data_IF_089070167564
#
_entry.id   IF_089070167564
#
_cell.length_a   1.000
_cell.length_b   1.000
_cell.length_c   1.000
_cell.angle_alpha   90.00
_cell.angle_beta   90.00
_cell.angle_gamma   90.00
#
_symmetry.space_group_name_H-M   'P 1'
#
loop_
_entity.id
_entity.type
_entity.pdbx_description
1 polymer ?
#
# COMPACT_ATOMS: atom_id res chain seq x y z
N UNK A 1 0.75 23.17 -44.19
CA UNK A 1 1.91 22.46 -43.12
C UNK A 1 1.41 22.78 -42.04
N UNK A 2 0.34 22.74 -41.03
CA UNK A 2 0.00 22.73 -39.67
C UNK A 2 1.07 22.71 -38.89
N UNK A 3 2.30 23.91 -38.13
CA UNK A 3 3.13 24.12 -37.20
C UNK A 3 2.31 23.58 -35.64
N UNK A 4 1.68 22.56 -35.93
CA UNK A 4 1.23 21.80 -34.29
C UNK A 4 2.53 22.75 -33.10
N UNK A 5 1.98 23.56 -32.77
CA UNK A 5 2.35 24.32 -30.93
C UNK A 5 1.98 22.74 -30.30
N UNK A 6 3.11 21.99 -30.24
CA UNK A 6 3.43 21.29 -28.96
C UNK A 6 3.45 21.52 -27.76
N UNK A 7 2.70 21.82 -27.16
CA UNK A 7 2.49 22.03 -25.43
C UNK A 7 2.96 20.83 -24.78
N UNK A 8 4.38 21.14 -24.15
CA UNK A 8 5.00 19.73 -23.83
C UNK A 8 3.95 18.76 -22.68
N UNK A 9 4.14 18.13 -22.92
CA UNK A 9 2.94 17.39 -21.72
C UNK A 9 3.34 17.29 -20.54
N UNK A 10 2.51 17.75 -19.66
CA UNK A 10 2.84 17.92 -17.61
C UNK A 10 2.83 16.66 -17.35
N UNK A 11 4.21 15.68 -17.05
CA UNK A 11 4.50 14.41 -17.14
C UNK A 11 5.06 14.47 -15.83
N UNK A 12 4.66 13.65 -14.15
CA UNK A 12 5.31 14.13 -13.21
C UNK A 12 5.30 12.30 -12.35
N UNK A 13 5.99 12.18 -11.52
CA UNK A 13 6.00 10.99 -10.82
C UNK A 13 4.62 10.60 -10.41
N UNK A 14 3.70 10.72 -10.87
CA UNK A 14 1.89 9.94 -10.27
C UNK A 14 1.36 9.56 -11.42
N UNK A 15 1.74 10.39 -12.71
CA UNK A 15 1.28 10.51 -13.97
C UNK A 15 2.17 9.37 -15.13
N UNK A 16 3.75 9.42 -15.18
CA UNK A 16 4.46 9.28 -15.91
C UNK A 16 4.32 7.39 -16.60
N UNK A 17 3.50 6.42 -15.87
CA UNK A 17 2.83 5.22 -16.22
C UNK A 17 2.11 5.22 -16.87
N UNK A 18 1.00 6.40 -17.30
CA UNK A 18 0.09 5.90 -17.75
C UNK A 18 0.35 5.88 -19.24
N UNK A 19 -0.80 5.14 -19.71
CA UNK A 19 -0.56 4.74 -20.98
C UNK A 19 -1.05 6.12 -22.42
N UNK A 20 -1.12 7.11 -21.60
CA UNK A 20 -1.28 8.35 -22.66
C UNK A 20 0.40 8.78 -23.00
N UNK A 21 0.89 8.79 -22.03
CA UNK A 21 2.89 9.19 -22.00
C UNK A 21 3.93 7.96 -22.49
N UNK A 22 3.24 6.80 -22.86
CA UNK A 22 3.74 5.52 -23.03
C UNK A 22 4.62 5.82 -24.25
N UNK A 23 4.85 6.61 -25.50
CA UNK A 23 5.36 6.92 -26.41
C UNK A 23 5.47 8.60 -26.23
N UNK A 24 5.85 9.04 -25.11
CA UNK A 24 6.19 10.58 -25.21
C UNK A 24 7.76 10.69 -25.23
N UNK A 25 8.28 12.13 -26.04
CA UNK A 25 9.60 12.26 -26.25
C UNK A 25 10.25 12.17 -24.60
N UNK A 26 9.43 12.71 -23.76
CA UNK A 26 9.81 13.44 -22.25
C UNK A 26 9.57 12.37 -21.26
N UNK A 27 10.46 12.28 -20.30
CA UNK A 27 10.16 10.99 -19.32
C UNK A 27 9.50 11.41 -18.29
N UNK A 28 10.05 13.29 -17.59
CA UNK A 28 9.29 14.30 -16.33
C UNK A 28 9.58 15.02 -17.05
N UNK A 29 8.42 16.14 -16.88
CA UNK A 29 8.40 17.45 -17.20
C UNK A 29 7.88 18.67 -16.34
N UNK A 30 7.59 17.71 -15.06
CA UNK A 30 7.30 18.40 -13.65
C UNK A 30 8.13 18.88 -13.22
N UNK A 31 9.01 20.63 -12.67
CA UNK A 31 9.85 20.73 -11.99
C UNK A 31 10.28 19.74 -11.01
N UNK A 32 9.23 20.01 -10.12
CA UNK A 32 9.52 19.25 -8.38
C UNK A 32 9.63 17.67 -8.66
N UNK A 33 9.11 16.96 -9.53
CA UNK A 33 9.71 16.12 -10.15
C UNK A 33 10.93 15.88 -10.47
N UNK A 34 11.57 16.11 -11.12
CA UNK A 34 13.23 16.55 -11.66
C UNK A 34 13.92 16.80 -10.33
N UNK A 35 13.52 17.57 -9.67
CA UNK A 35 13.88 17.88 -8.32
C UNK A 35 14.29 17.00 -7.35
N UNK A 36 13.09 16.26 -7.31
CA UNK A 36 12.96 14.57 -6.25
C UNK A 36 14.12 14.13 -6.93
N UNK A 37 14.01 14.03 -7.68
CA UNK A 37 14.94 13.05 -8.95
C UNK A 37 16.71 13.27 -8.30
N UNK A 38 16.59 14.55 -8.50
CA UNK A 38 17.81 14.92 -9.00
C UNK A 38 18.86 14.91 -7.02
N UNK A 39 17.64 15.40 -6.15
CA UNK A 39 18.28 15.28 -4.53
C UNK A 39 18.15 14.07 -4.30
N UNK A 40 17.82 12.42 -4.75
CA UNK A 40 18.34 11.73 -4.66
C UNK A 40 19.58 10.64 -5.39
N UNK A 41 20.12 11.40 -6.46
CA UNK A 41 20.69 11.11 -7.59
C UNK A 41 20.07 10.32 -8.39
N UNK A 42 18.93 10.13 -8.21
CA UNK A 42 17.91 8.97 -9.64
C UNK A 42 17.45 9.54 -10.88
N UNK A 43 18.25 9.23 -11.83
CA UNK A 43 18.01 9.43 -12.95
C UNK A 43 16.87 9.09 -13.63
N UNK A 44 16.10 9.74 -14.42
CA UNK A 44 14.16 9.83 -14.44
C UNK A 44 14.40 8.71 -15.28
N UNK A 45 15.93 8.22 -16.29
CA UNK A 45 15.36 7.22 -17.19
C UNK A 45 15.36 6.09 -16.94
N UNK A 46 16.12 5.62 -15.30
CA UNK A 46 15.76 4.25 -14.59
C UNK A 46 14.67 4.15 -13.76
N UNK A 47 13.32 5.16 -14.17
CA UNK A 47 12.40 4.83 -12.96
C UNK A 47 11.53 4.30 -14.80
N UNK A 48 11.48 4.55 -15.49
CA UNK A 48 10.94 3.90 -16.59
C UNK A 48 10.89 2.10 -16.85
N UNK A 49 9.46 1.83 -16.65
CA UNK A 49 9.37 0.23 -16.75
C UNK A 49 9.96 -0.47 -17.94
N UNK A 50 10.99 -1.53 -17.80
CA UNK A 50 11.33 -2.12 -19.00
C UNK A 50 10.28 -3.49 -19.05
N UNK A 51 9.94 -3.84 -20.57
CA UNK A 51 9.08 -4.86 -20.53
C UNK A 51 10.04 -6.22 -20.56
N UNK A 52 9.40 -7.45 -20.03
CA UNK A 52 10.57 -8.68 -20.01
C UNK A 52 10.99 -9.01 -21.54
N UNK A 53 10.38 -8.49 -22.47
CA UNK A 53 10.90 -8.70 -23.81
C UNK A 53 12.17 -7.91 -24.16
N UNK A 54 12.27 -6.57 -23.68
CA UNK A 54 13.33 -5.63 -24.10
C UNK A 54 14.19 -6.37 -22.44
N UNK A 55 14.04 -6.84 -21.64
CA UNK A 55 14.95 -6.87 -20.62
C UNK A 55 16.00 -8.46 -21.11
N UNK A 56 14.84 -9.02 -21.54
CA UNK A 56 15.54 -10.35 -22.45
C UNK A 56 16.39 -9.62 -23.60
N UNK A 57 16.23 -9.12 -24.16
CA UNK A 57 17.07 -8.40 -25.52
C UNK A 57 18.64 -8.23 -24.96
N UNK A 58 18.46 -7.60 -23.73
CA UNK A 58 19.90 -7.27 -23.11
C UNK A 58 20.82 -8.65 -22.50
N UNK A 59 20.43 -9.37 -22.28
CA UNK A 59 20.80 -10.57 -21.75
C UNK A 59 20.84 -12.07 -21.91
N UNK A 60 20.62 -11.96 -23.53
CA UNK A 60 20.73 -13.12 -24.71
C UNK A 60 21.69 -14.06 -24.02
N UNK A 61 23.33 -14.19 -23.45
CA UNK A 61 23.90 -14.41 -23.34
C UNK A 61 23.59 -15.39 -21.88
N UNK A 62 22.30 -15.41 -20.89
CA UNK A 62 22.34 -16.10 -19.83
C UNK A 62 21.00 -17.18 -19.59
N UNK A 63 21.20 -18.09 -18.64
CA UNK A 63 19.92 -18.95 -19.16
C UNK A 63 18.77 -18.32 -18.74
N UNK A 64 17.74 -18.86 -19.01
CA UNK A 64 16.08 -17.96 -19.01
C UNK A 64 15.74 -18.17 -17.19
N UNK A 65 15.84 -19.23 -16.56
CA UNK A 65 15.79 -18.76 -14.98
C UNK A 65 16.55 -18.06 -14.39
N UNK A 66 17.21 -17.39 -14.94
CA UNK A 66 18.48 -16.12 -13.84
C UNK A 66 18.33 -15.01 -14.40
N UNK A 67 17.62 -15.12 -15.81
CA UNK A 67 17.21 -13.81 -16.30
C UNK A 67 15.98 -12.96 -15.75
N UNK A 68 14.98 -14.43 -15.17
CA UNK A 68 13.93 -14.15 -14.59
C UNK A 68 14.25 -13.22 -13.37
N UNK A 69 14.95 -14.21 -12.93
CA UNK A 69 15.26 -13.56 -11.15
C UNK A 69 16.13 -12.39 -11.52
N UNK A 70 17.08 -11.53 -12.19
CA UNK A 70 17.11 -10.22 -12.39
C UNK A 70 16.03 -10.03 -13.09
N UNK A 71 15.15 -9.83 -13.87
CA UNK A 71 14.50 -9.15 -13.94
C UNK A 71 13.73 -8.62 -12.93
N UNK A 72 12.98 -9.21 -12.12
CA UNK A 72 12.21 -9.29 -11.18
C UNK A 72 13.07 -8.48 -10.13
N UNK A 73 14.15 -8.43 -9.75
CA UNK A 73 14.98 -7.77 -8.82
C UNK A 73 15.22 -6.37 -9.61
N UNK A 74 15.37 -6.27 -10.46
CA UNK A 74 15.46 -5.47 -11.15
C UNK A 74 14.12 -4.32 -10.91
N UNK A 75 13.21 -4.72 -11.35
CA UNK A 75 11.41 -3.90 -11.09
C UNK A 75 11.45 -3.98 -9.54
N UNK A 76 11.81 -4.23 -8.45
CA UNK A 76 11.97 -4.34 -7.28
C UNK A 76 12.68 -2.59 -6.88
N UNK A 77 14.19 -3.10 -7.50
CA UNK A 77 14.88 -1.99 -7.27
C UNK A 77 14.18 -0.84 -8.22
N UNK A 78 13.99 -0.66 -9.10
CA UNK A 78 13.01 0.30 -9.81
C UNK A 78 11.65 0.88 -8.75
N UNK A 79 10.85 0.57 -8.43
CA UNK A 79 9.77 0.51 -7.63
C UNK A 79 10.38 0.95 -6.35
N UNK A 80 11.32 0.39 -5.68
CA UNK A 80 11.53 1.46 -4.55
C UNK A 80 12.85 2.61 -4.88
N UNK A 81 12.94 3.08 -5.74
CA UNK A 81 13.51 3.81 -6.43
C UNK A 81 12.30 4.99 -6.83
N UNK A 82 11.24 4.63 -7.05
CA UNK A 82 9.95 5.16 -7.72
C UNK A 82 9.66 5.68 -6.29
N UNK A 83 9.17 4.58 -5.10
CA UNK A 83 8.81 5.08 -3.96
C UNK A 83 9.32 6.23 -3.20
N UNK A 84 10.91 6.27 -3.26
CA UNK A 84 11.43 7.51 -2.65
C UNK A 84 11.11 8.16 -3.71
N UNK A 85 11.16 8.51 -5.22
CA UNK A 85 11.39 9.67 -5.63
C UNK A 85 9.70 10.89 -5.57
N UNK A 86 8.55 9.53 -4.90
CA UNK A 86 7.36 10.17 -5.29
C UNK A 86 7.79 10.87 -3.01
N UNK A 87 8.23 10.30 -2.79
CA UNK A 87 8.09 10.64 -1.35
C UNK A 87 8.89 12.14 -0.83
N UNK A 88 9.62 12.29 -1.79
CA UNK A 88 10.69 13.30 -1.65
C UNK A 88 10.30 14.27 -2.41
N UNK A 89 9.31 14.09 -3.44
CA UNK A 89 8.50 15.02 -4.25
C UNK A 89 7.37 15.45 -3.23
N UNK A 90 6.71 14.79 -2.47
CA UNK A 90 5.40 15.23 -1.66
C UNK A 90 5.91 16.22 -0.52
N UNK A 91 7.53 15.55 0.07
CA UNK A 91 8.29 16.57 1.29
C UNK A 91 8.46 18.21 0.46
N UNK A 92 8.94 18.32 -0.58
CA UNK A 92 9.25 19.42 -1.45
C UNK A 92 7.79 20.04 -1.41
N UNK A 93 6.21 19.36 -2.26
CA UNK A 93 5.44 20.25 -1.89
C UNK A 93 4.71 20.33 -0.36
N UNK A 94 4.98 19.88 0.55
CA UNK A 94 4.96 20.15 1.69
C UNK A 94 5.89 21.17 2.38
N UNK A 95 6.89 21.42 2.03
CA UNK A 95 7.60 22.58 2.67
C UNK A 95 7.41 23.85 1.58
N UNK A 96 6.77 23.86 0.85
CA UNK A 96 6.65 24.78 -0.36
C UNK A 96 5.13 25.51 0.25
N UNK A 97 4.03 24.48 0.93
CA UNK A 97 3.14 25.12 1.48
C UNK A 97 3.54 25.88 2.61
N UNK A 98 4.56 25.43 3.53
CA UNK A 98 4.69 26.12 4.86
C UNK A 98 5.27 27.07 4.59
N UNK A 99 6.15 27.40 3.75
CA UNK A 99 6.91 28.72 3.10
C UNK A 99 6.04 29.77 2.82
N UNK A 100 4.73 29.44 2.59
CA UNK A 100 3.72 30.55 2.05
C UNK A 100 2.98 30.69 3.11
N UNK A 101 3.14 30.40 4.40
CA UNK A 101 2.32 31.12 5.36
C UNK A 101 2.98 32.29 6.42
N UNK A 102 4.34 32.11 5.96
CA UNK A 102 5.31 32.77 6.83
C UNK A 102 5.03 34.41 6.14
N UNK A 103 4.85 34.62 4.78
CA UNK A 103 5.12 36.14 3.90
C UNK A 103 4.30 36.56 3.75
N UNK A 104 3.18 36.27 4.86
CA UNK A 104 1.90 37.24 4.98
C UNK A 104 2.08 38.26 6.31
N UNK A 105 2.81 37.86 6.97
CA UNK A 105 3.10 39.22 7.96
C UNK A 105 3.98 40.49 7.48
N UNK A 106 3.09 41.70 6.73
CA UNK A 106 3.22 42.69 6.54
C UNK A 106 4.53 43.12 7.85
N UNK A 107 5.74 43.76 8.05
CA UNK A 107 6.45 44.33 8.07
C UNK A 107 6.61 45.91 7.55
N UNK A 108 6.26 46.74 7.79
CA UNK A 108 6.33 48.08 7.17
C UNK A 108 7.77 48.30 7.38
N UNK A 109 8.35 48.66 5.92
CA UNK A 109 9.61 49.15 6.03
C UNK A 109 10.11 50.41 6.56
N UNK A 110 11.19 49.97 7.52
CA UNK A 110 12.02 51.08 7.90
C UNK A 110 12.95 51.72 7.02
N UNK A 111 13.24 52.97 6.50
CA UNK A 111 14.22 53.60 5.57
C UNK A 111 15.25 54.07 6.78
N UNK A 112 16.64 53.57 6.11
CA UNK A 112 17.74 54.61 6.09
C UNK A 112 18.93 53.35 6.27
N UNK A 113 19.87 53.74 6.08
CA UNK A 113 20.56 54.66 4.89
C UNK A 113 21.68 53.31 4.09
N UNK A 114 22.08 54.24 2.74
CA UNK A 114 23.32 53.22 2.30
C UNK A 114 24.43 53.63 2.95
N UNK A 115 25.41 52.64 2.90
CA UNK A 115 26.80 52.33 2.95
C UNK A 115 27.17 51.14 1.82
N UNK A 116 27.96 51.57 1.33
CA UNK A 116 28.90 50.55 0.02
C UNK A 116 29.63 49.95 1.40
N UNK A 117 29.74 48.92 0.93
CA UNK A 117 31.21 47.75 1.20
C UNK A 117 30.91 46.34 0.54
N UNK A 118 31.78 45.80 -0.35
CA UNK A 118 32.23 44.72 -1.22
C UNK A 118 32.06 43.51 0.31
N UNK A 119 31.33 42.45 -0.05
CA UNK A 119 31.23 41.01 -0.31
C UNK A 119 30.94 40.48 -1.41
N UNK A 120 31.80 39.51 -2.02
CA UNK A 120 31.44 38.62 -2.93
C UNK A 120 31.71 37.45 -2.45
N UNK A 121 30.87 36.44 -2.97
CA UNK A 121 30.83 35.23 -1.95
C UNK A 121 32.02 34.16 -2.86
N UNK A 122 32.92 33.96 -1.70
CA UNK A 122 33.66 32.60 -2.06
C UNK A 122 33.23 30.98 -1.97
N UNK A 123 33.20 30.93 -3.46
CA UNK A 123 33.11 29.24 -4.13
C UNK A 123 34.06 28.68 -3.86
N UNK A 124 34.02 27.58 -2.82
CA UNK A 124 34.93 26.70 -2.55
C UNK A 124 34.70 25.40 -3.41
N UNK A 125 35.52 25.19 -5.05
CA UNK A 125 35.94 24.34 -5.57
C UNK A 125 36.99 23.76 -4.76
N UNK A 126 36.57 22.26 -4.58
CA UNK A 126 38.15 21.65 -4.90
C UNK A 126 37.58 20.71 -6.32
N UNK A 127 39.07 20.96 -7.25
CA UNK A 127 39.39 19.60 -8.05
C UNK A 127 39.32 18.36 -7.78
N UNK A 128 39.08 17.85 -8.85
CA UNK A 128 40.16 17.57 -10.31
C UNK A 128 38.73 16.02 -10.91
N UNK A 129 39.16 16.39 -12.42
CA UNK A 129 39.92 16.49 -13.08
C UNK A 129 39.20 16.55 -14.31
N UNK A 130 39.75 16.73 -15.74
CA UNK A 130 39.92 16.61 -16.88
C UNK A 130 38.73 15.77 -17.35
N UNK A 131 38.21 16.03 -19.12
CA UNK A 131 38.20 16.47 -20.13
C UNK A 131 38.01 17.82 -21.03
N UNK A 132 37.69 18.11 -22.07
CA UNK A 132 37.35 18.64 -23.24
C UNK A 132 35.82 18.89 -23.74
N UNK A 133 35.88 20.44 -24.14
CA UNK A 133 35.66 20.82 -25.43
C UNK A 133 34.20 21.01 -26.22
N UNK A 134 34.01 22.28 -26.84
CA UNK A 134 33.46 22.66 -27.32
C UNK A 134 31.83 23.39 -27.11
N UNK A 135 31.05 24.44 -27.43
CA UNK A 135 31.28 25.48 -27.81
C UNK A 135 30.22 26.36 -28.14
N UNK A 136 29.98 27.46 -27.84
CA UNK A 136 28.60 28.82 -28.54
C UNK A 136 27.56 28.61 -27.80
N UNK A 137 26.65 29.44 -28.36
CA UNK A 137 26.69 31.01 -27.95
C UNK A 137 25.41 31.50 -27.66
N UNK A 138 25.11 32.59 -26.94
CA UNK A 138 24.33 33.55 -27.25
C UNK A 138 22.75 33.66 -26.53
N UNK A 139 22.21 34.26 -25.78
CA UNK A 139 21.58 35.68 -26.11
C UNK A 139 20.06 35.77 -26.62
N UNK A 140 19.18 36.16 -26.11
CA UNK A 140 19.28 37.48 -25.31
C UNK A 140 17.54 37.60 -24.42
N UNK A 141 17.03 38.53 -23.53
CA UNK A 141 16.18 39.69 -23.08
C UNK A 141 15.05 38.75 -23.19
N UNK A 142 14.14 39.25 -21.94
CA UNK A 142 12.60 39.10 -21.68
C UNK A 142 12.70 40.82 -21.09
N UNK A 143 11.73 41.29 -21.89
CA UNK A 143 10.65 42.35 -20.63
C UNK A 143 9.50 41.95 -20.83
N UNK A 144 8.43 42.50 -19.89
CA UNK A 144 7.34 41.87 -19.79
C UNK A 144 6.28 43.03 -20.12
N UNK A 145 5.04 42.57 -20.70
CA UNK A 145 3.86 43.67 -20.87
C UNK A 145 2.17 42.72 -20.15
N UNK A 146 1.70 43.24 -19.21
CA UNK A 146 0.40 43.46 -18.82
C UNK A 146 -0.70 42.48 -19.68
N UNK A 147 -1.08 41.83 -18.44
CA UNK A 147 -2.43 41.26 -18.39
C UNK A 147 -3.68 42.50 -18.57
N UNK A 148 -4.49 42.28 -19.01
CA UNK A 148 -5.98 42.99 -18.62
C UNK A 148 -6.95 41.65 -19.36
N UNK A 149 -8.06 40.82 -17.98
CA UNK A 149 -8.99 41.50 -17.41
C UNK A 149 -10.13 41.05 -18.62
N UNK A 150 -11.11 40.09 -18.32
CA UNK A 150 -12.31 40.73 -17.98
C UNK A 150 -13.18 39.27 -17.90
N UNK A 151 -14.14 38.55 -16.55
CA UNK A 151 -15.42 39.05 -16.38
C UNK A 151 -16.40 39.45 -17.07
N UNK A 152 -17.12 38.61 -16.97
CA UNK A 152 -18.75 37.84 -17.48
C UNK A 152 -19.62 36.72 -16.64
N UNK A 153 -20.41 36.78 -16.25
CA UNK A 153 -21.92 37.71 -16.12
C UNK A 153 -22.47 37.27 -15.40
N UNK A 154 -23.54 37.71 -14.44
CA UNK A 154 -24.99 38.04 -14.09
C UNK A 154 -26.21 36.65 -14.02
N UNK A 155 -26.69 36.85 -13.27
CA UNK A 155 -27.84 37.54 -12.63
C UNK A 155 -28.63 37.66 -11.73
N UNK A 156 -29.79 38.61 -10.90
CA UNK A 156 -31.14 38.50 -10.67
C UNK A 156 -31.71 37.40 -9.21
N UNK A 157 -32.35 37.70 -8.44
CA UNK A 157 -33.43 39.16 -8.12
C UNK A 157 -33.44 38.88 -6.79
N UNK A 158 -33.15 39.71 -5.33
CA UNK A 158 -34.38 41.56 -5.33
C UNK A 158 -36.04 40.79 -5.19
N UNK A 159 -36.52 41.77 -4.31
CA UNK A 159 -36.11 43.17 -3.45
C UNK A 159 -36.99 43.22 -2.54
N UNK A 160 -36.89 44.37 -1.42
CA UNK A 160 -38.02 45.01 -0.94
C UNK A 160 -36.94 46.42 0.17
N UNK A 161 -37.38 47.59 0.21
CA UNK A 161 -37.13 48.70 1.01
C UNK A 161 -36.59 48.20 2.04
N UNK A 162 -36.19 49.80 2.34
CA UNK A 162 -35.91 51.49 2.58
C UNK A 162 -35.03 52.07 2.65
N UNK A 163 -35.52 53.52 2.12
CA UNK A 163 -34.45 54.72 2.09
C UNK A 163 -35.30 55.66 2.81
N UNK A 164 -34.72 57.12 2.80
CA UNK A 164 -34.25 57.96 2.11
C UNK A 164 -33.50 58.86 2.67
N UNK A 165 -33.07 59.82 1.70
CA UNK A 165 -32.20 60.55 1.13
C UNK A 165 -32.47 62.02 1.66
N UNK A 166 -31.19 63.11 0.81
CA UNK A 166 -31.19 64.55 0.66
C UNK A 166 -31.16 65.15 1.84
N UNK A 167 -30.32 66.37 1.61
CA UNK A 167 -30.02 67.33 0.21
C UNK A 167 -28.55 68.00 1.25
N UNK A 168 -27.55 68.35 -0.42
CA UNK A 168 -27.01 69.13 -0.24
C UNK A 168 -27.54 70.61 -0.47
N UNK A 169 -26.99 72.25 0.06
CA UNK A 169 -26.69 72.67 -0.40
C UNK A 169 -25.58 73.78 0.07
N UNK A 170 -24.72 74.98 -0.74
CA UNK A 170 -24.41 76.20 0.04
C UNK A 170 -24.70 77.20 -1.13
N UNK A 171 -25.20 78.43 -0.38
CA UNK A 171 -24.75 79.84 -1.22
C UNK A 171 -24.83 80.59 -0.20
N UNK A 172 -23.88 81.80 -0.26
CA UNK A 172 -24.32 83.02 0.07
C UNK A 172 -25.61 84.20 -0.45
N UNK A 173 -25.70 85.22 -0.14
CA UNK A 173 -25.75 86.35 -0.50
C UNK A 173 -26.18 87.67 0.33
N UNK A 174 -25.83 88.66 -0.22
CA UNK A 174 -26.13 89.98 0.52
C UNK A 174 -27.51 90.96 0.66
N UNK A 175 -27.84 91.39 1.50
CA UNK A 175 -28.33 92.83 1.70
C UNK A 175 -29.87 92.35 2.87
N UNK A 176 -28.92 93.99 3.36
CA UNK A 176 -29.60 95.35 3.72
C UNK A 176 -30.96 96.00 3.86
N UNK A 177 -30.75 96.65 5.10
CA UNK A 177 -31.84 97.52 4.92
C UNK A 177 -32.84 97.04 6.40
N UNK A 178 -33.87 98.03 6.85
CA UNK A 178 -33.61 99.19 7.23
C UNK A 178 -34.58 99.35 8.53
N UNK A 179 -34.52 100.54 9.80
CA UNK A 179 -34.93 101.42 10.82
C UNK A 179 -35.74 100.66 11.65
N UNK A 180 -36.07 100.88 12.35
CA UNK A 180 -36.10 102.01 13.18
C UNK A 180 -35.54 102.12 14.71
N UNK A 181 -35.44 103.10 15.96
CA UNK A 181 -36.06 104.07 15.93
C UNK A 181 -35.81 105.11 16.83
N UNK A 182 -36.03 106.60 16.91
CA UNK A 182 -35.27 107.25 17.71
C UNK A 182 -36.18 107.78 18.65
N UNK A 183 -35.72 108.46 19.46
CA UNK A 183 -36.04 109.13 20.73
C UNK A 183 -35.40 108.50 22.39
N UNK A 184 -35.31 109.53 23.33
CA UNK A 184 -34.99 111.04 23.72
C UNK A 184 -33.82 110.92 24.80
N UNK A 185 -32.72 111.97 24.60
CA UNK A 185 -33.19 113.86 25.03
C UNK A 185 -33.46 114.00 26.08
N UNK A 186 -32.51 114.52 26.68
CA UNK A 186 -32.87 114.82 28.82
C UNK A 186 -31.53 113.91 29.16
N UNK A 187 -30.69 114.79 30.47
CA UNK A 187 -30.33 116.05 30.73
C UNK A 187 -28.80 116.70 30.93
N UNK A 188 -28.42 118.03 30.26
CA UNK A 188 -27.97 118.97 30.76
C UNK A 188 -27.35 119.14 31.85
N UNK A 189 -26.21 118.44 32.30
CA UNK A 189 -26.24 119.40 33.56
C UNK A 189 -24.28 119.52 33.65
N UNK A 190 -24.00 120.75 33.81
CA UNK A 190 -22.86 121.64 33.80
C UNK A 190 -21.97 120.92 35.30
N UNK A 191 -20.91 120.41 35.05
CA UNK A 191 -19.68 120.78 35.88
C UNK A 191 -18.44 120.44 35.47
N UNK A 192 -18.02 122.13 35.20
CA UNK A 192 -17.05 122.44 35.00
C UNK A 192 -15.80 121.86 36.10
N UNK A 193 -15.25 120.46 36.32
CA UNK A 193 -13.88 120.26 37.39
C UNK A 193 -12.78 120.65 36.56
N UNK A 194 -11.85 121.88 36.83
CA UNK A 194 -10.41 121.86 35.88
C UNK A 194 -9.39 121.09 36.68
N UNK A 195 -9.32 119.97 35.93
CA UNK A 195 -8.33 119.30 35.99
C UNK A 195 -7.31 118.82 35.29
N UNK A 196 -6.20 119.19 35.69
CA UNK A 196 -4.95 119.11 35.45
C UNK A 196 -4.67 118.41 34.08
N UNK A 197 -3.78 118.78 33.09
CA UNK A 197 -3.41 118.06 31.74
C UNK A 197 -2.72 116.99 31.97
N UNK A 198 -1.95 116.67 33.18
CA UNK A 198 -1.39 115.07 33.89
C UNK A 198 -2.92 114.43 34.32
N UNK A 199 -3.97 114.75 34.88
CA UNK A 199 -5.28 114.03 35.44
C UNK A 199 -5.95 113.19 33.83
N UNK A 200 -6.09 113.97 33.32
CA UNK A 200 -6.76 113.42 31.52
C UNK A 200 -5.59 112.48 31.53
N UNK A 201 -4.22 112.74 31.33
CA UNK A 201 -3.58 111.23 30.99
C UNK A 201 -3.76 110.20 31.66
N UNK A 202 -3.42 110.53 33.38
CA UNK A 202 -3.59 109.41 34.20
C UNK A 202 -4.59 108.75 33.97
N UNK A 203 -6.29 109.43 33.39
CA UNK A 203 -7.21 108.65 33.12
C UNK A 203 -7.50 107.83 31.98
N UNK A 204 -6.53 108.37 30.77
CA UNK A 204 -6.42 107.57 29.10
C UNK A 204 -5.56 106.89 29.95
N UNK A 205 -4.72 106.13 30.67
CA UNK A 205 -3.87 105.21 31.17
C UNK A 205 -4.58 104.29 31.73
N UNK A 206 -5.76 104.93 32.87
CA UNK A 206 -6.15 103.75 33.72
C UNK A 206 -7.18 103.15 32.54
N UNK A 207 -8.32 104.01 31.28
CA UNK A 207 -8.92 103.51 30.70
C UNK A 207 -8.57 102.57 29.86
N UNK A 208 -6.98 102.63 29.25
CA UNK A 208 -6.03 101.56 28.53
C UNK A 208 -6.30 100.33 28.86
N UNK A 209 -5.07 100.32 30.44
CA UNK A 209 -4.98 99.40 30.89
C UNK A 209 -6.58 98.49 31.46
N UNK A 210 -7.54 99.30 31.55
CA UNK A 210 -8.89 98.25 31.99
C UNK A 210 -9.38 98.19 30.83
N UNK A 211 -9.32 97.96 29.37
CA UNK A 211 -9.70 98.14 28.30
C UNK A 211 -8.37 96.79 27.83
N UNK A 212 -7.50 96.65 28.21
CA UNK A 212 -6.31 95.61 27.88
C UNK A 212 -6.65 94.53 28.81
N UNK A 213 -7.12 94.71 30.27
CA UNK A 213 -7.41 93.92 31.01
C UNK A 213 -8.62 93.20 31.00
N UNK A 214 -9.41 94.26 29.45
CA UNK A 214 -10.90 93.18 29.83
C UNK A 214 -10.53 92.59 28.28
N UNK A 215 -9.54 92.93 27.24
CA UNK A 215 -9.09 91.98 26.15
C UNK A 215 -8.50 90.57 27.04
N UNK A 216 -7.57 90.83 27.59
CA UNK A 216 -6.53 89.47 28.14
C UNK A 216 -7.52 88.60 28.76
N UNK A 217 -8.72 89.12 29.49
CA UNK A 217 -9.77 88.18 29.84
C UNK A 217 -10.72 87.78 28.91
N UNK A 218 -10.93 88.00 27.74
CA UNK A 218 -11.67 87.75 26.49
C UNK A 218 -10.65 86.50 25.72
N UNK A 219 -9.02 86.90 25.82
CA UNK A 219 -8.36 86.11 25.26
C UNK A 219 -8.11 84.35 26.08
N UNK A 220 -8.54 84.88 27.10
CA UNK A 220 -8.29 83.79 28.50
C UNK A 220 -9.44 82.74 28.62
N UNK A 221 -10.65 83.20 28.40
CA UNK A 221 -11.64 83.23 28.34
C UNK A 221 -11.97 81.96 26.66
N UNK A 222 -11.46 82.59 25.61
CA UNK A 222 -11.55 81.86 24.26
C UNK A 222 -10.30 80.78 24.35
N UNK A 223 -8.54 81.06 25.08
CA UNK A 223 -7.91 80.19 25.24
C UNK A 223 -8.87 78.94 25.97
N UNK A 224 -9.38 79.13 27.56
CA UNK A 224 -10.33 78.07 27.90
C UNK A 224 -11.19 77.27 27.45
N UNK A 225 -11.84 77.98 26.58
CA UNK A 225 -12.92 77.65 25.81
C UNK A 225 -12.15 76.30 24.84
N UNK A 226 -11.20 76.79 24.01
CA UNK A 226 -10.46 76.04 23.35
C UNK A 226 -9.79 75.09 23.86
N UNK A 227 -9.07 75.15 25.02
CA UNK A 227 -8.31 73.62 25.62
C UNK A 227 -10.00 72.87 26.01
N UNK A 228 -10.95 73.23 26.78
CA UNK A 228 -12.04 72.51 27.03
C UNK A 228 -12.67 71.52 25.73
N UNK A 229 -12.85 72.30 24.38
CA UNK A 229 -13.08 71.37 23.37
C UNK A 229 -11.79 70.46 22.82
N UNK A 230 -10.72 70.83 22.79
CA UNK A 230 -10.00 69.64 22.50
C UNK A 230 -9.44 68.66 23.45
N UNK A 231 -9.69 69.12 25.05
CA UNK A 231 -10.18 67.61 26.17
C UNK A 231 -11.29 66.70 25.79
N UNK A 232 -12.22 67.22 25.43
CA UNK A 232 -13.54 66.82 24.72
C UNK A 232 -13.54 65.87 23.88
N UNK A 233 -12.81 66.33 22.64
CA UNK A 233 -12.30 66.07 21.29
C UNK A 233 -11.19 65.07 21.97
N UNK A 234 -10.21 64.84 22.72
CA UNK A 234 -9.47 63.75 23.32
C UNK A 234 -10.20 62.93 23.68
N UNK A 235 -11.23 62.83 24.85
CA UNK A 235 -11.73 61.92 25.35
C UNK A 235 -12.46 61.32 24.52
N UNK A 236 -13.20 61.95 23.51
CA UNK A 236 -13.95 61.07 22.67
C UNK A 236 -13.14 60.30 22.18
N UNK A 237 -12.42 60.82 21.44
CA UNK A 237 -11.35 60.04 20.49
C UNK A 237 -10.84 58.50 21.60
N UNK A 238 -10.58 58.53 22.53
CA UNK A 238 -10.10 57.48 23.71
C UNK A 238 -10.85 56.80 24.02
N UNK A 239 -12.34 57.07 23.77
CA UNK A 239 -13.57 56.40 23.75
C UNK A 239 -13.50 55.66 22.61
N UNK A 240 -13.59 55.72 21.81
CA UNK A 240 -13.35 55.20 20.52
C UNK A 240 -12.41 54.18 19.99
N UNK A 241 -11.28 54.31 20.63
CA UNK A 241 -9.79 53.42 20.59
C UNK A 241 -10.61 52.95 22.29
N UNK A 242 -10.74 52.83 22.88
CA UNK A 242 -11.03 51.31 23.88
C UNK A 242 -12.22 50.52 23.46
N UNK A 243 -13.51 51.61 22.70
CA UNK A 243 -14.38 50.81 22.07
C UNK A 243 -13.74 49.98 20.97
N UNK A 244 -13.07 50.09 20.31
CA UNK A 244 -12.50 49.09 19.06
C UNK A 244 -11.57 48.37 19.50
N UNK A 245 -11.06 48.41 20.93
CA UNK A 245 -9.93 47.21 21.15
C UNK A 245 -10.78 46.29 22.18
N UNK A 246 -11.96 46.99 22.63
CA UNK A 246 -13.10 45.71 23.35
C UNK A 246 -13.62 44.90 21.92
N UNK A 247 -13.78 45.61 21.07
CA UNK A 247 -14.17 45.03 19.62
C UNK A 247 -13.63 44.07 19.05
N UNK A 248 -12.11 44.34 18.93
CA UNK A 248 -11.22 43.68 18.54
C UNK A 248 -10.99 42.40 19.66
N UNK A 249 -10.69 42.15 20.61
CA UNK A 249 -10.85 41.51 21.49
C UNK A 249 -12.05 40.13 21.79
N UNK A 250 -13.29 41.08 21.56
CA UNK A 250 -14.28 39.94 21.66
C UNK A 250 -14.51 39.40 20.34
N UNK A 251 -14.16 39.49 19.47
CA UNK A 251 -13.78 39.21 17.85
C UNK A 251 -12.59 38.02 17.72
N UNK A 252 -11.74 38.55 18.24
CA UNK A 252 -10.61 37.55 18.80
C UNK A 252 -11.04 36.23 19.66
N UNK A 253 -11.82 36.50 20.70
CA UNK A 253 -12.24 35.24 21.53
C UNK A 253 -13.67 34.15 20.96
N UNK A 254 -14.58 35.30 19.60
CA UNK A 254 -15.36 34.68 19.27
C UNK A 254 -14.57 33.45 17.83
N UNK A 255 -13.75 33.72 17.23
CA UNK A 255 -12.77 33.37 16.39
C UNK A 255 -12.38 32.12 16.83
N UNK A 256 -11.77 32.51 18.11
CA UNK A 256 -10.75 31.28 18.85
C UNK A 256 -12.15 30.45 19.32
N UNK A 257 -13.14 30.75 19.90
CA UNK A 257 -14.07 29.59 20.13
C UNK A 257 -14.91 28.82 18.92
N UNK A 258 -14.65 29.44 17.79
CA UNK A 258 -15.35 28.79 16.57
C UNK A 258 -14.19 28.00 16.00
N UNK A 259 -13.30 28.14 16.17
CA UNK A 259 -11.71 26.79 15.79
C UNK A 259 -11.67 26.15 16.62
N UNK A 260 -12.01 26.31 17.73
CA UNK A 260 -12.02 25.16 18.93
C UNK A 260 -13.53 24.31 18.73
N UNK A 261 -14.44 24.65 18.32
CA UNK A 261 -15.68 23.92 17.59
C UNK A 261 -15.40 22.94 16.77
N UNK A 262 -14.28 23.84 15.77
CA UNK A 262 -13.93 22.94 14.34
C UNK A 262 -13.07 21.78 14.69
N UNK A 263 -12.30 22.36 15.51
CA UNK A 263 -10.96 21.22 16.17
C UNK A 263 -11.73 20.09 16.42
N UNK A 264 -12.74 20.43 17.86
CA UNK A 264 -13.28 19.02 18.40
C UNK A 264 -14.03 18.27 17.43
N UNK A 265 -14.75 18.56 16.31
CA UNK A 265 -15.57 18.23 15.51
C UNK A 265 -14.52 17.62 14.29
N UNK A 266 -13.71 17.54 14.27
CA UNK A 266 -12.88 17.19 12.94
C UNK A 266 -12.12 15.87 14.17
N UNK A 267 -11.85 16.02 15.44
CA UNK A 267 -11.70 15.09 16.40
C UNK A 267 -12.29 13.92 16.44
N UNK A 268 -13.81 14.31 16.49
CA UNK A 268 -14.88 13.29 16.41
C UNK A 268 -15.21 12.81 15.28
N UNK A 269 -14.92 13.65 14.51
CA UNK A 269 -15.00 12.81 12.74
C UNK A 269 -13.79 11.65 12.25
N UNK A 270 -12.55 12.02 12.81
CA UNK A 270 -11.56 11.39 12.88
C UNK A 270 -11.42 9.77 14.05
N UNK A 271 -12.40 9.95 15.25
CA UNK A 271 -12.10 8.85 15.93
C UNK A 271 -13.81 8.18 15.46
N UNK A 272 -14.70 8.32 14.65
CA UNK A 272 -15.36 7.35 13.83
C UNK A 272 -15.31 6.84 12.70
N UNK A 273 -14.06 7.41 11.75
CA UNK A 273 -13.19 7.13 10.72
C UNK A 273 -12.37 6.17 11.50
N UNK A 274 -11.82 6.23 12.34
CA UNK A 274 -10.78 5.04 12.70
C UNK A 274 -11.31 3.87 13.67
N UNK A 275 -12.53 3.70 14.15
CA UNK A 275 -13.13 3.08 14.69
C UNK A 275 -14.02 2.39 13.26
N UNK A 276 -15.00 3.32 12.27
CA UNK A 276 -15.05 2.22 10.84
C UNK A 276 -13.84 1.44 10.56
N UNK A 277 -12.74 2.06 10.46
CA UNK A 277 -11.50 1.60 10.37
C UNK A 277 -11.08 -0.02 11.08
N UNK A 278 -11.60 -0.38 12.45
CA UNK A 278 -10.99 -1.13 13.21
C UNK A 278 -11.94 -1.98 12.77
N UNK A 279 -13.33 -1.72 13.00
CA UNK A 279 -14.46 -2.74 12.69
C UNK A 279 -14.83 -3.33 11.14
N UNK A 280 -13.94 -2.74 10.30
CA UNK A 280 -13.73 -3.25 8.53
C UNK A 280 -12.48 -4.23 8.91
N UNK A 281 -11.61 -4.09 9.50
CA UNK A 281 -10.26 -4.60 10.06
C UNK A 281 -10.71 -6.50 10.42
N UNK A 282 -11.74 -5.87 11.91
CA UNK A 282 -12.17 -7.39 12.75
C UNK A 282 -13.01 -7.97 12.03
N UNK A 283 -13.98 -7.46 10.86
CA UNK A 283 -14.97 -8.29 10.11
C UNK A 283 -14.30 -8.60 8.90
N UNK A 284 -12.82 -8.01 8.83
CA UNK A 284 -11.81 -9.60 7.27
C UNK A 284 -11.53 -10.01 7.75
N UNK A 285 -10.54 -9.90 9.10
CA UNK A 285 -10.13 -10.55 9.73
C UNK A 285 -10.51 -12.22 10.11
N UNK A 286 -12.33 -11.58 10.82
CA UNK A 286 -13.16 -12.82 10.91
C UNK A 286 -13.38 -13.80 9.86
N UNK A 287 -13.63 -12.98 8.58
CA UNK A 287 -13.79 -13.80 7.40
C UNK A 287 -12.82 -14.83 6.71
N UNK A 288 -11.22 -14.33 7.32
CA UNK A 288 -10.04 -15.32 7.00
C UNK A 288 -9.74 -15.96 7.72
N UNK A 289 -10.39 -16.16 9.40
CA UNK A 289 -10.49 -17.15 10.08
C UNK A 289 -11.39 -17.80 9.88
N UNK A 290 -12.75 -17.98 9.92
CA UNK A 290 -13.69 -18.81 8.98
C UNK A 290 -13.20 -19.81 7.99
N UNK A 291 -12.84 -18.61 7.14
CA UNK A 291 -12.02 -19.51 5.67
C UNK A 291 -11.32 -20.63 6.01
N UNK A 292 -9.97 -20.28 6.78
CA UNK A 292 -8.76 -21.42 7.15
C UNK A 292 -9.76 -22.53 8.10
N UNK A 293 -10.48 -22.22 9.02
CA UNK A 293 -11.35 -23.36 9.86
C UNK A 293 -11.46 -24.10 8.79
N UNK A 294 -12.80 -23.71 7.80
CA UNK A 294 -12.80 -24.28 6.36
C UNK A 294 -11.84 -25.34 5.94
N UNK A 295 -11.23 -24.84 6.02
CA UNK A 295 -9.98 -25.53 4.81
C UNK A 295 -9.41 -26.89 5.62
N UNK A 296 -8.93 -26.60 7.48
CA UNK A 296 -8.87 -27.22 8.14
C UNK A 296 -9.52 -28.14 8.73
N UNK A 297 -10.95 -28.03 8.64
CA UNK A 297 -11.86 -28.83 8.73
C UNK A 297 -11.66 -30.10 7.56
N UNK A 298 -12.10 -29.20 6.25
CA UNK A 298 -11.82 -30.26 4.78
C UNK A 298 -10.61 -31.09 4.80
N UNK A 299 -9.59 -30.53 5.12
CA UNK A 299 -7.99 -31.19 5.15
C UNK A 299 -7.69 -32.36 6.22
N UNK A 300 -8.84 -32.07 7.50
CA UNK A 300 -8.58 -33.02 9.01
C UNK A 300 -9.48 -34.53 8.26
N UNK A 301 -10.78 -33.58 7.70
CA UNK A 301 -11.95 -34.88 6.83
C UNK A 301 -10.88 -35.86 5.82
N UNK A 302 -10.70 -35.36 4.63
CA UNK A 302 -9.97 -35.85 3.86
C UNK A 302 -8.51 -37.03 4.74
N UNK A 303 -7.69 -36.58 5.44
CA UNK A 303 -6.94 -37.39 6.01
C UNK A 303 -7.84 -38.53 6.70
N UNK A 304 -8.78 -38.34 7.60
CA UNK A 304 -9.29 -39.71 7.80
C UNK A 304 -9.94 -40.54 6.87
N UNK A 305 -10.49 -39.76 5.70
CA UNK A 305 -11.18 -40.43 4.67
C UNK A 305 -10.04 -41.44 4.71
N UNK A 306 -9.04 -40.73 3.67
CA UNK A 306 -7.43 -41.93 3.39
C UNK A 306 -6.86 -42.75 4.27
N UNK A 307 -6.89 -42.25 5.55
CA UNK A 307 -6.86 -43.45 6.54
C UNK A 307 -8.02 -44.64 6.20
N UNK A 308 -8.96 -44.28 6.34
CA UNK A 308 -10.20 -44.78 6.53
C UNK A 308 -9.83 -46.16 5.03
N UNK A 309 -9.79 -45.20 3.80
CA UNK A 309 -9.59 -46.41 2.53
C UNK A 309 -8.07 -46.77 2.77
N UNK A 310 -6.73 -46.70 3.43
CA UNK A 310 -5.85 -47.35 3.42
C UNK A 310 -6.39 -48.51 4.62
N UNK A 311 -6.88 -48.77 5.86
CA UNK A 311 -7.08 -49.87 6.40
C UNK A 311 -8.05 -50.60 5.61
N UNK A 312 -8.70 -49.95 4.88
CA UNK A 312 -9.89 -50.89 4.06
C UNK A 312 -9.49 -51.93 2.96
N UNK A 313 -8.24 -51.26 2.34
CA UNK A 313 -7.52 -51.75 1.14
C UNK A 313 -6.27 -52.83 1.96
N UNK A 314 -5.99 -52.19 3.18
CA UNK A 314 -4.96 -53.11 4.50
C UNK A 314 -5.98 -54.37 4.51
N UNK A 315 -6.90 -54.17 5.09
CA UNK A 315 -8.25 -55.71 5.07
C UNK A 315 -8.27 -56.68 4.57
N UNK A 316 -8.28 -55.57 2.70
CA UNK A 316 -8.84 -56.57 1.22
C UNK A 316 -7.93 -57.20 1.39
N UNK A 317 -6.29 -56.92 1.09
CA UNK A 317 -4.91 -57.24 0.71
C UNK A 317 -5.14 -59.21 2.18
N UNK A 318 -5.25 -58.60 3.18
CA UNK A 318 -5.40 -59.82 4.06
C UNK A 318 -5.97 -60.87 4.00
N UNK A 319 -7.14 -60.67 3.65
CA UNK A 319 -8.34 -61.79 3.02
C UNK A 319 -8.02 -62.26 1.84
N UNK A 320 -7.25 -61.54 0.87
CA UNK A 320 -6.93 -62.12 -0.58
C UNK A 320 -5.84 -62.92 -0.25
N UNK A 321 -4.74 -62.36 0.69
CA UNK A 321 -3.92 -63.00 1.21
C UNK A 321 -4.23 -64.77 1.74
N UNK A 322 -5.15 -64.45 2.54
CA UNK A 322 -5.49 -65.95 3.70
C UNK A 322 -6.62 -66.65 2.24
N UNK A 323 -6.99 -66.22 1.69
CA UNK A 323 -8.12 -67.07 0.83
C UNK A 323 -7.01 -67.67 -0.22
N UNK A 324 -5.88 -66.97 -0.82
CA UNK A 324 -4.54 -67.77 -1.22
C UNK A 324 -4.11 -68.48 -0.60
N UNK A 325 -3.84 -68.91 0.51
CA UNK A 325 -3.44 -69.81 1.42
C UNK A 325 -4.16 -70.62 1.71
N UNK A 326 -5.34 -70.69 2.08
CA UNK A 326 -6.41 -71.79 1.57
C UNK A 326 -6.52 -72.66 0.02
N UNK A 327 -6.20 -72.08 -0.56
CA UNK A 327 -6.09 -72.37 -1.82
C UNK A 327 -5.11 -72.90 -2.53
N UNK A 328 -3.77 -72.49 -1.87
CA UNK A 328 -2.52 -73.27 -2.22
C UNK A 328 -2.77 -75.01 -0.50
N UNK A 329 -2.93 -74.69 0.64
CA UNK A 329 -3.20 -75.67 1.10
C UNK A 329 -4.32 -76.92 0.53
N UNK A 330 -4.94 -76.10 -0.45
CA UNK A 330 -6.05 -77.30 -1.06
C UNK A 330 -5.19 -78.11 -1.92
N UNK A 331 -4.58 -77.43 -2.99
CA UNK A 331 -3.60 -78.15 -4.12
C UNK A 331 -2.21 -78.92 -3.51
N UNK A 332 -1.97 -78.18 -1.92
CA UNK A 332 -1.35 -79.40 -1.14
C UNK A 332 -1.55 -80.72 -1.18
N UNK A 333 -2.84 -80.52 -0.65
CA UNK A 333 -3.55 -81.62 -0.17
C UNK A 333 -3.71 -82.50 -1.19
N UNK A 334 -4.39 -82.06 -2.27
CA UNK A 334 -4.64 -82.79 -3.46
C UNK A 334 -3.81 -83.53 -4.13
N UNK A 335 -2.76 -82.52 -4.19
CA UNK A 335 -1.13 -83.02 -4.30
C UNK A 335 -0.67 -84.29 -3.86
N UNK A 336 -0.91 -84.24 -2.37
CA UNK A 336 -0.57 -85.15 -1.44
C UNK A 336 -1.34 -86.43 -1.89
N UNK A 337 -2.76 -86.67 -2.10
CA UNK A 337 -3.83 -87.67 -2.43
C UNK A 337 -3.42 -88.07 -3.61
N UNK A 338 -2.88 -87.93 -4.76
CA UNK A 338 -2.57 -87.92 -5.68
C UNK A 338 -1.19 -88.55 -5.69
N UNK A 339 -0.62 -88.61 -5.22
CA UNK A 339 0.85 -89.15 -4.76
C UNK A 339 0.19 -90.44 -3.83
N UNK A 340 -0.42 -91.02 -2.83
CA UNK A 340 -0.91 -91.61 -2.50
C UNK A 340 -1.48 -92.97 -2.96
N UNK A 341 -2.39 -92.47 -3.65
CA UNK A 341 -2.82 -92.75 -4.77
C UNK A 341 -1.88 -93.65 -6.02
N UNK A 342 -1.19 -92.99 -6.01
CA UNK A 342 0.36 -93.55 -7.10
C UNK A 342 0.86 -95.00 -6.74
N UNK A 343 1.32 -94.00 -4.98
CA UNK A 343 2.07 -95.54 -4.47
C UNK A 343 0.87 -96.52 -4.03
N UNK A 344 -0.07 -96.63 -4.35
CA UNK A 344 -1.10 -97.75 -3.37
C UNK A 344 -1.21 -98.12 -5.08
N UNK A 345 -1.40 -97.97 -6.21
CA UNK A 345 -1.18 -98.07 -7.54
C UNK A 345 0.38 -99.51 -7.51
N UNK A 346 0.88 -98.85 -7.36
CA UNK A 346 2.72 -99.61 -7.52
C UNK A 346 2.60 -100.37 -6.47
N UNK A 347 2.38 -100.36 -4.97
CA UNK A 347 1.46 -101.52 -4.29
C UNK A 347 1.07 -102.52 -4.80
N UNK A 348 -0.06 -102.19 -5.38
CA UNK A 348 -0.93 -103.49 -6.10
C UNK A 348 -0.30 -103.85 -7.46
N UNK A 349 0.57 -103.14 -8.08
CA UNK A 349 1.91 -103.80 -9.19
C UNK A 349 2.73 -104.67 -8.72
N UNK A 350 3.33 -103.92 -7.75
CA UNK A 350 3.85 -105.31 -6.60
C UNK A 350 3.49 -106.67 -6.16
N UNK A 351 2.57 -106.45 -5.59
CA UNK A 351 1.54 -107.13 -5.49
C UNK A 351 1.22 -108.37 -6.22
N UNK A 352 0.75 -107.62 -7.42
CA UNK A 352 -0.04 -108.78 -8.69
C UNK A 352 1.51 -109.78 -8.94
N UNK A 353 2.64 -108.97 -9.27
CA UNK A 353 3.84 -109.48 -9.81
C UNK A 353 4.40 -110.79 -8.73
N UNK A 354 4.25 -110.34 -7.81
CA UNK A 354 4.80 -111.43 -6.58
C UNK A 354 4.12 -112.00 -6.18
N UNK A 355 2.53 -112.44 -6.73
CA UNK A 355 1.77 -113.31 -6.54
C UNK A 355 1.59 -114.27 -7.63
N UNK A 356 1.92 -113.42 -9.41
CA UNK A 356 2.39 -114.50 -10.40
C UNK A 356 3.44 -115.25 -10.37
N UNK A 357 4.61 -114.33 -9.87
CA UNK A 357 6.12 -114.84 -9.06
C UNK A 357 5.71 -116.16 -8.60
N UNK A 358 4.86 -116.51 -7.45
CA UNK A 358 4.81 -117.29 -6.30
C UNK A 358 4.00 -118.38 -7.39
N UNK A 359 2.76 -118.09 -8.31
CA UNK A 359 2.15 -119.07 -9.04
C UNK A 359 2.88 -119.45 -10.14
N UNK A 360 4.21 -119.03 -10.75
CA UNK A 360 5.27 -119.81 -11.15
C UNK A 360 5.95 -120.19 -10.35
N UNK A 361 6.11 -120.03 -9.34
CA UNK A 361 7.32 -120.87 -8.65
C UNK A 361 6.56 -122.35 -8.09
N UNK A 362 5.06 -122.12 -7.47
CA UNK A 362 4.19 -123.34 -7.28
C UNK A 362 3.96 -124.09 -8.59
N UNK A 363 3.88 -123.55 -9.90
CA UNK A 363 3.69 -124.31 -11.04
C UNK A 363 5.30 -125.21 -11.62
N UNK A 364 6.08 -124.73 -10.58
CA UNK A 364 7.60 -125.08 -11.37
C UNK A 364 7.87 -126.36 -9.76
N UNK A 365 7.42 -126.26 -8.86
CA UNK A 365 7.44 -127.66 -7.41
C UNK A 365 6.66 -128.33 -8.05
N UNK A 366 5.16 -128.41 -8.29
CA UNK A 366 4.38 -129.07 -9.12
C UNK A 366 4.69 -129.99 -10.43
N UNK A 367 5.89 -129.19 -11.11
CA UNK A 367 6.23 -130.16 -12.44
C UNK A 367 7.39 -130.92 -11.62
N UNK A 368 8.43 -130.68 -10.83
CA UNK A 368 9.43 -131.04 -10.15
C UNK A 368 8.61 -132.41 -9.67
N UNK A 369 7.83 -132.38 -8.80
CA UNK A 369 7.13 -133.75 -8.31
C UNK A 369 6.74 -134.45 -9.24
N UNK A 370 5.94 -134.13 -10.52
CA UNK A 370 5.76 -134.89 -11.50
C UNK A 370 6.77 -135.59 -11.83
N UNK A 371 7.81 -134.67 -11.60
CA UNK A 371 9.52 -135.53 -12.62
C UNK A 371 9.63 -136.83 -11.81
N UNK A 372 10.06 -136.29 -10.13
CA UNK A 372 9.94 -137.21 -9.17
C UNK A 372 9.36 -138.17 -9.29
N UNK A 373 7.99 -138.12 -9.24
CA UNK A 373 7.45 -139.06 -9.23
C UNK A 373 7.48 -140.04 -10.75
N UNK A 374 7.09 -139.46 -11.66
CA UNK A 374 8.12 -140.61 -13.24
C UNK A 374 9.27 -140.90 -13.11
N UNK A 375 10.31 -140.41 -12.47
CA UNK A 375 11.53 -141.20 -11.82
C UNK A 375 11.45 -142.22 -10.87
N UNK A 376 10.48 -142.06 -10.16
CA UNK A 376 9.83 -143.29 -9.29
C UNK A 376 9.98 -144.20 -9.82
N UNK A 377 8.26 -143.82 -10.78
CA UNK A 377 7.40 -145.12 -11.36
C UNK A 377 8.46 -145.60 -12.24
N UNK A 378 9.06 -145.03 -13.04
CA UNK A 378 9.95 -145.35 -14.17
C UNK A 378 11.28 -146.16 -13.81
N UNK A 379 11.80 -145.97 -12.65
CA UNK A 379 12.77 -146.70 -11.76
C UNK A 379 12.60 -147.58 -11.34
N UNK A 380 11.24 -148.14 -11.15
CA UNK A 380 10.58 -149.37 -10.82
C UNK A 380 11.54 -150.33 -11.98
N UNK A 381 12.19 -150.04 -13.17
CA UNK A 381 12.98 -151.03 -14.13
C UNK A 381 13.79 -149.90 -14.24
N UNK A 382 14.92 -149.40 -13.87
CA UNK A 382 15.65 -148.72 -13.96
C UNK A 382 17.20 -150.07 -15.11
N UNK A 383 17.91 -149.67 -16.09
CA UNK A 383 18.30 -150.34 -16.51
C UNK A 383 19.28 -150.95 -15.94
N UNK A 384 20.01 -150.66 -14.86
CA UNK A 384 21.06 -151.42 -14.43
C UNK A 384 20.11 -152.36 -13.03
N UNK A 385 19.06 -152.20 -13.09
CA UNK A 385 18.26 -153.28 -11.91
C UNK A 385 17.97 -154.56 -13.42
N UNK A 386 17.94 -153.99 -14.66
CA UNK A 386 17.66 -154.80 -15.82
C UNK A 386 18.64 -155.80 -16.24
N UNK A 387 19.91 -154.89 -16.30
CA UNK A 387 21.41 -155.76 -16.05
C UNK A 387 21.49 -156.27 -15.34
N UNK A 388 21.77 -156.16 -13.73
CA UNK A 388 21.80 -156.93 -12.82
C UNK A 388 21.21 -157.97 -12.86
N UNK A 389 19.59 -158.51 -12.78
CA UNK A 389 18.87 -159.17 -13.47
C UNK A 389 19.20 -160.07 -14.61
N UNK A 390 20.05 -159.96 -15.69
CA UNK A 390 20.52 -159.99 -16.76
C UNK A 390 21.65 -161.29 -15.92
N UNK A 391 22.59 -160.38 -15.89
CA UNK A 391 23.65 -161.05 -15.00
C UNK A 391 23.59 -161.83 -13.54
N UNK A 392 22.65 -161.83 -13.07
CA UNK A 392 22.32 -162.54 -12.00
C UNK A 392 21.63 -163.97 -12.62
N UNK A 393 21.24 -164.07 -13.97
CA UNK A 393 20.58 -165.17 -14.93
C UNK A 393 21.63 -165.85 -15.25
N UNK A 394 22.90 -165.09 -15.99
CA UNK A 394 24.04 -166.13 -16.20
C UNK A 394 24.95 -166.41 -15.24
N UNK A 395 24.87 -165.75 -13.85
CA UNK A 395 26.03 -166.18 -12.41
C UNK A 395 25.47 -167.33 -12.24
N UNK A 396 23.83 -167.50 -11.88
CA UNK A 396 22.93 -168.68 -11.49
C UNK A 396 22.92 -169.90 -13.00
N UNK A 397 23.55 -169.84 -13.66
CA UNK A 397 23.72 -171.18 -14.74
C UNK A 397 22.25 -171.36 -15.24
N UNK A 398 21.46 -170.69 -15.50
CA UNK A 398 19.73 -171.23 -15.79
C UNK A 398 19.65 -170.82 -17.11
N UNK A 399 20.44 -171.12 -18.08
CA UNK A 399 20.03 -170.89 -19.27
C UNK A 399 19.92 -172.01 -20.39
N UNK A 400 17.93 -172.24 -20.39
CA UNK A 400 17.70 -173.46 -21.17
C UNK A 400 17.30 -172.91 -22.61
N UNK A 401 17.81 -173.64 -23.63
CA UNK A 401 17.61 -173.65 -25.01
C UNK A 401 17.91 -172.25 -25.81
#
# INVERSE_FOLDING_TARGET
MESNGLRIPRIDLENFEDSQFKYSKYVLTSPRSLEACSLLGIPPVDLLHKSRTEFLQHFKKLPPSKIEELYIKSEEQRRDKLVKAKLQRQKLLAHTAEYNHENDIFQPAEICPVNDEYWVPHIRRNSVSHLSSKKNHNFSNFEPIILKKDSHLTENLQPSASRPQSAVCRKSQYGKSSNGVLQNHGQRLMRRASYSSFDKERQFWTRKQSQEKLQNDQRERAIKRYKEKLNKVEKHRNQILKEKERNLIAAHHERARKVSQVLERRKQLKKMIDEYRKELYEAREQSVQRAIERVSSRLSEEQKRLASERRQKQMQVEENVKEMQRREQELRKAAELALQQKDEHIRRLIEEKEARIQQSRNLALAAECLREEMLRVYNLDSFDKKVQKVTLINEMGLNGN
#
